data_IF_933919408075
#
_entry.id   IF_933919408075
#
_cell.length_a   1.000
_cell.length_b   1.000
_cell.length_c   1.000
_cell.angle_alpha   90.00
_cell.angle_beta   90.00
_cell.angle_gamma   90.00
#
_symmetry.space_group_name_H-M   'P 1'
#
loop_
_entity.id
_entity.type
_entity.pdbx_description
1 polymer ?
#
# COMPACT_ATOMS: atom_id res chain seq x y z
N UNK A 1 -4.65 7.69 -20.38
CA UNK A 1 -4.56 6.08 -19.55
C UNK A 1 -5.33 6.32 -17.83
N UNK A 2 -6.39 7.24 -17.58
CA UNK A 2 -6.50 7.22 -16.38
C UNK A 2 -7.88 6.23 -16.12
N UNK A 3 -8.60 6.00 -17.15
CA UNK A 3 -9.89 5.15 -17.54
C UNK A 3 -9.94 3.54 -16.32
N UNK A 4 -8.71 2.80 -16.13
CA UNK A 4 -8.72 1.20 -15.99
C UNK A 4 -9.05 1.85 -14.39
N UNK A 5 -8.68 2.75 -13.27
CA UNK A 5 -8.42 2.89 -12.19
C UNK A 5 -9.91 3.50 -11.54
N UNK A 6 -10.40 3.97 -12.58
CA UNK A 6 -12.31 4.35 -12.40
C UNK A 6 -13.11 3.52 -12.67
N UNK A 7 -13.07 2.00 -13.46
CA UNK A 7 -13.19 1.16 -13.56
C UNK A 7 -13.15 -0.17 -12.40
N UNK A 8 -11.94 -0.04 -11.78
CA UNK A 8 -11.90 -0.76 -10.50
C UNK A 8 -12.67 -0.72 -9.52
N UNK A 9 -12.77 0.85 -9.57
CA UNK A 9 -13.23 1.65 -8.20
C UNK A 9 -14.91 1.64 -8.39
N UNK A 10 -15.71 1.45 -10.03
CA UNK A 10 -16.82 1.79 -9.70
C UNK A 10 -17.22 0.22 -9.69
N UNK A 11 -16.72 -1.12 -10.11
CA UNK A 11 -17.13 -1.97 -9.68
C UNK A 11 -16.93 -2.59 -8.00
N UNK A 12 -15.99 -2.08 -7.64
CA UNK A 12 -15.95 -2.03 -6.30
C UNK A 12 -17.49 -1.19 -5.33
N UNK A 13 -17.64 -0.06 -6.19
CA UNK A 13 -18.90 0.90 -4.96
C UNK A 13 -20.21 0.22 -5.65
N UNK A 14 -20.55 -0.75 -6.58
CA UNK A 14 -21.70 -1.60 -6.60
C UNK A 14 -21.99 -2.72 -5.37
N UNK A 15 -20.98 -3.01 -4.46
CA UNK A 15 -21.36 -3.89 -3.45
C UNK A 15 -21.32 -3.29 -2.02
N UNK A 16 -21.49 -1.80 -1.72
CA UNK A 16 -21.71 -1.48 -0.50
C UNK A 16 -23.29 -1.00 -0.54
N UNK A 17 -23.90 -1.43 0.74
CA UNK A 17 -25.02 -1.49 1.19
C UNK A 17 -25.32 0.45 1.59
N UNK A 18 -26.92 0.39 1.29
CA UNK A 18 -27.50 1.86 0.31
C UNK A 18 -27.79 2.48 1.70
N UNK A 19 -26.99 2.68 3.01
CA UNK A 19 -27.32 3.10 3.94
C UNK A 19 -27.00 4.28 4.74
N UNK A 20 -25.77 4.89 4.18
CA UNK A 20 -25.52 6.24 3.81
C UNK A 20 -25.95 7.28 2.69
N UNK A 21 -26.70 7.51 2.88
CA UNK A 21 -27.38 8.70 1.94
C UNK A 21 -26.99 9.99 2.69
N UNK A 22 -26.03 10.41 2.73
CA UNK A 22 -25.73 11.85 4.10
C UNK A 22 -26.27 13.22 2.60
N UNK A 23 -28.07 13.49 3.43
CA UNK A 23 -28.71 14.73 2.56
C UNK A 23 -27.69 15.98 2.57
N UNK A 24 -27.40 16.37 1.49
CA UNK A 24 -26.60 17.41 1.18
C UNK A 24 -28.04 18.43 1.59
N UNK A 25 -27.90 19.31 2.76
CA UNK A 25 -28.96 20.35 2.90
C UNK A 25 -28.54 21.42 2.27
N UNK A 26 -29.38 22.05 1.10
CA UNK A 26 -29.09 22.96 -0.09
C UNK A 26 -29.01 24.52 1.29
N UNK A 27 -28.44 25.08 1.63
CA UNK A 27 -28.07 26.19 2.31
C UNK A 27 -28.67 27.45 1.66
N UNK A 28 -29.89 27.77 1.52
CA UNK A 28 -30.08 28.99 0.77
C UNK A 28 -29.76 30.14 1.66
N UNK A 29 -28.96 30.84 1.27
CA UNK A 29 -28.29 32.37 1.64
C UNK A 29 -29.62 33.20 1.72
N UNK A 30 -30.02 33.98 2.62
CA UNK A 30 -31.40 35.28 2.31
C UNK A 30 -30.58 36.32 2.94
N UNK A 31 -30.33 37.49 2.53
CA UNK A 31 -29.42 38.77 2.59
C UNK A 31 -29.94 39.07 3.81
N UNK A 32 -29.34 39.72 5.16
CA UNK A 32 -29.11 40.27 5.96
C UNK A 32 -28.86 40.06 7.49
N UNK A 33 -28.12 40.51 8.10
CA UNK A 33 -27.58 40.67 9.53
C UNK A 33 -26.22 39.87 10.06
N UNK A 34 -25.11 39.92 9.81
CA UNK A 34 -24.13 39.95 10.37
C UNK A 34 -24.31 40.03 11.91
N UNK A 35 -24.44 38.71 13.03
CA UNK A 35 -24.45 38.44 14.22
C UNK A 35 -22.68 37.58 14.24
N UNK A 36 -21.85 38.02 14.57
CA UNK A 36 -20.91 37.03 14.85
C UNK A 36 -20.85 36.22 16.34
N UNK A 37 -21.05 34.33 15.67
CA UNK A 37 -20.70 33.69 17.00
C UNK A 37 -20.31 33.08 16.22
N UNK A 38 -18.61 33.33 16.85
CA UNK A 38 -17.45 32.26 15.67
C UNK A 38 -17.63 31.13 16.46
N UNK A 39 -18.62 30.06 15.79
CA UNK A 39 -18.32 28.86 16.00
C UNK A 39 -16.96 28.02 16.00
N UNK A 40 -16.18 27.40 17.10
CA UNK A 40 -15.12 27.14 17.35
C UNK A 40 -15.29 25.95 16.21
N UNK A 41 -14.34 26.09 15.40
CA UNK A 41 -14.22 24.68 13.66
C UNK A 41 -13.51 23.68 15.04
N UNK A 42 -14.92 22.74 15.28
CA UNK A 42 -14.25 21.30 15.62
C UNK A 42 -13.60 20.74 14.50
N UNK A 43 -12.35 20.59 14.96
CA UNK A 43 -11.34 19.43 13.76
C UNK A 43 -11.85 18.26 14.35
N UNK A 44 -12.85 18.03 12.70
CA UNK A 44 -13.01 16.38 13.00
C UNK A 44 -11.71 16.03 12.96
N UNK A 45 -11.33 15.21 13.81
CA UNK A 45 -10.35 14.08 13.57
C UNK A 45 -10.69 13.20 12.29
N UNK A 46 -9.76 12.99 11.63
CA UNK A 46 -10.06 12.68 10.09
C UNK A 46 -9.90 11.06 10.49
N UNK A 47 -10.57 10.29 10.63
CA UNK A 47 -10.95 9.27 10.88
C UNK A 47 -9.99 7.84 9.44
N UNK A 48 -8.82 7.81 10.10
CA UNK A 48 -7.87 6.72 9.19
C UNK A 48 -9.32 5.92 7.89
N UNK A 49 -9.13 6.21 7.07
CA UNK A 49 -9.82 5.06 6.41
C UNK A 49 -9.33 3.98 6.86
N UNK A 50 -10.70 3.27 6.56
CA UNK A 50 -11.21 1.35 6.95
C UNK A 50 -10.37 0.92 5.95
N UNK A 51 -9.07 -0.24 6.11
CA UNK A 51 -8.75 -0.91 5.50
C UNK A 51 -9.67 -1.15 4.47
N UNK A 52 -9.27 -1.34 3.19
CA UNK A 52 -10.04 -1.89 1.82
C UNK A 52 -9.92 -3.01 1.64
N UNK A 53 -8.74 -3.62 2.14
CA UNK A 53 -8.58 -5.49 1.68
C UNK A 53 -7.71 -5.41 3.23
N UNK A 54 -8.93 -5.96 4.29
CA UNK A 54 -8.17 -6.48 5.37
C UNK A 54 -7.51 -5.16 6.15
N UNK A 55 -6.27 -5.96 6.49
CA UNK A 55 -5.41 -4.91 7.40
C UNK A 55 -4.82 -3.56 6.26
N UNK A 56 -4.49 -3.71 5.30
CA UNK A 56 -3.95 -2.69 4.80
C UNK A 56 -4.75 -1.30 4.00
N UNK A 57 -4.29 -0.26 3.96
CA UNK A 57 -4.73 0.34 3.80
C UNK A 57 -4.50 0.92 2.04
N UNK A 58 -5.55 1.63 1.15
CA UNK A 58 -4.95 1.52 -0.07
C UNK A 58 -3.64 2.41 -0.20
N UNK A 59 -3.22 3.36 0.23
CA UNK A 59 -1.71 3.83 0.54
C UNK A 59 -0.61 3.13 0.97
N UNK A 60 -0.62 1.94 1.60
CA UNK A 60 0.79 0.73 2.21
C UNK A 60 0.43 -0.03 0.72
N UNK A 61 -0.74 -0.42 0.06
CA UNK A 61 -0.82 -1.43 -0.82
C UNK A 61 -0.22 -0.64 -2.49
N UNK A 62 -0.32 0.92 -2.24
CA UNK A 62 0.58 1.83 -3.36
C UNK A 62 1.94 2.00 -2.97
N UNK A 63 2.20 2.20 -1.92
CA UNK A 63 3.54 2.13 -1.18
C UNK A 63 4.58 0.29 -1.88
N UNK A 64 3.64 -0.40 -1.47
CA UNK A 64 4.43 -2.00 -1.78
C UNK A 64 4.17 -1.90 -3.31
N UNK A 65 3.41 -1.88 -4.13
CA UNK A 65 3.14 -1.87 -5.64
C UNK A 65 4.53 -0.80 -6.24
N UNK A 66 4.62 0.51 -5.44
CA UNK A 66 5.83 1.58 -5.93
C UNK A 66 7.46 0.41 -6.01
N UNK A 67 7.43 0.16 -4.59
CA UNK A 67 8.34 -0.85 -4.08
C UNK A 67 8.85 -1.86 -5.24
N UNK A 68 7.94 -2.44 -5.74
CA UNK A 68 7.82 -3.91 -6.68
C UNK A 68 8.23 -3.18 -7.74
N UNK A 69 7.81 -1.84 -8.22
CA UNK A 69 8.15 -1.78 -9.40
C UNK A 69 9.53 -1.38 -9.64
N UNK A 70 9.86 -0.74 -8.32
CA UNK A 70 11.70 -0.14 -8.78
C UNK A 70 12.22 -1.35 -8.50
N UNK A 71 12.33 -2.42 -7.76
CA UNK A 71 13.17 -3.44 -7.77
C UNK A 71 13.15 -4.82 -8.42
N UNK A 72 11.63 -5.27 -8.68
CA UNK A 72 11.38 -6.26 -9.50
C UNK A 72 10.78 -5.83 -10.53
N UNK A 73 10.72 -4.68 -11.03
CA UNK A 73 9.74 -4.28 -12.36
C UNK A 73 9.78 -4.72 -13.59
N UNK A 74 10.99 -5.18 -13.71
CA UNK A 74 11.53 -6.31 -14.79
C UNK A 74 11.68 -7.69 -14.84
N UNK A 75 10.97 -8.30 -13.46
CA UNK A 75 10.64 -9.24 -12.91
C UNK A 75 9.60 -10.07 -14.03
N UNK A 76 9.42 -11.48 -13.84
CA UNK A 76 8.24 -11.84 -14.17
C UNK A 76 7.70 -12.09 -12.28
N UNK A 77 6.34 -12.10 -13.05
CA UNK A 77 5.01 -12.26 -11.31
C UNK A 77 5.62 -12.78 -10.22
N UNK A 78 6.39 -13.90 -10.12
CA UNK A 78 7.22 -14.56 -9.14
C UNK A 78 7.89 -13.41 -8.29
N UNK A 79 8.99 -13.29 -9.13
CA UNK A 79 9.93 -12.42 -8.66
C UNK A 79 9.20 -11.28 -8.24
N UNK A 80 8.24 -10.36 -8.65
CA UNK A 80 7.20 -9.14 -7.93
C UNK A 80 6.68 -9.75 -6.64
N UNK A 81 6.14 -11.21 -6.82
CA UNK A 81 5.70 -11.59 -5.22
C UNK A 81 6.73 -11.27 -4.39
N UNK A 82 7.73 -12.20 -4.35
CA UNK A 82 8.78 -12.42 -3.56
C UNK A 82 9.49 -10.57 -2.89
N UNK A 83 9.54 -9.84 -4.02
CA UNK A 83 10.24 -8.41 -3.55
C UNK A 83 8.34 -8.12 -2.10
N UNK A 84 7.33 -8.07 -2.75
CA UNK A 84 5.79 -8.05 -1.53
C UNK A 84 5.90 -8.77 -0.26
N UNK A 85 6.56 -10.20 -0.26
CA UNK A 85 6.70 -11.01 0.81
C UNK A 85 7.32 -10.45 1.58
N UNK A 86 8.88 -10.51 0.92
CA UNK A 86 10.02 -9.09 1.74
C UNK A 86 8.97 -8.11 2.74
N UNK A 87 8.30 -7.87 2.18
CA UNK A 87 7.77 -6.19 3.08
C UNK A 87 6.65 -7.08 3.68
N UNK A 88 6.02 -7.62 3.93
CA UNK A 88 5.05 -8.58 4.29
C UNK A 88 5.64 -9.18 5.26
N UNK A 89 6.40 -10.60 5.38
CA UNK A 89 7.08 -11.06 6.66
C UNK A 89 7.95 -10.62 7.47
N UNK A 90 8.57 -8.99 6.62
CA UNK A 90 9.01 -8.18 7.78
C UNK A 90 7.87 -7.94 8.98
N UNK A 91 6.82 -6.55 8.73
CA UNK A 91 5.95 -6.97 8.87
C UNK A 91 5.28 -7.81 9.89
N UNK A 92 5.15 -8.66 9.95
CA UNK A 92 4.82 -9.72 10.29
C UNK A 92 5.61 -10.37 11.97
N UNK A 93 7.20 -10.03 11.61
CA UNK A 93 8.26 -10.51 12.23
C UNK A 93 8.60 -9.47 13.57
N UNK A 94 8.42 -9.53 14.38
CA UNK A 94 8.83 -8.57 15.91
C UNK A 94 9.92 -8.04 15.60
N UNK A 95 10.78 -8.25 15.05
CA UNK A 95 12.27 -7.67 14.65
C UNK A 95 12.11 -6.62 14.07
N UNK A 96 11.51 -5.99 13.04
CA UNK A 96 11.35 -5.38 11.89
C UNK A 96 10.08 -4.02 12.64
N UNK A 97 10.06 -2.97 11.79
CA UNK A 97 8.93 -2.14 12.35
C UNK A 97 7.49 -3.23 11.79
N UNK A 98 6.42 -2.49 12.49
CA UNK A 98 5.16 -3.20 12.28
C UNK A 98 4.25 -2.63 11.37
N UNK A 99 4.79 -1.91 10.74
CA UNK A 99 4.07 -1.26 9.40
C UNK A 99 4.54 -1.49 8.17
N UNK A 100 3.63 -0.96 7.00
CA UNK A 100 4.43 -0.91 5.82
C UNK A 100 4.88 -0.13 5.51
N UNK A 101 4.78 1.23 6.03
CA UNK A 101 5.92 2.27 5.73
C UNK A 101 6.85 2.43 6.14
N UNK A 102 6.63 2.17 8.08
CA UNK A 102 7.69 1.53 8.51
C UNK A 102 9.47 1.11 7.96
N UNK A 103 8.15 -0.33 7.65
CA UNK A 103 9.34 -0.99 6.96
C UNK A 103 10.07 -0.47 5.64
N UNK A 104 9.47 0.36 4.74
CA UNK A 104 10.01 0.52 3.54
C UNK A 104 10.61 1.40 3.43
N UNK A 105 10.65 2.57 4.64
CA UNK A 105 11.27 3.70 4.96
C UNK A 105 12.32 3.18 5.90
N UNK A 106 12.55 2.39 6.85
CA UNK A 106 13.58 1.56 7.59
C UNK A 106 14.77 2.41 7.16
N UNK A 107 15.44 3.13 7.59
CA UNK A 107 16.69 2.99 6.96
C UNK A 107 18.21 2.48 7.02
N UNK A 108 18.43 2.16 5.64
CA UNK A 108 19.18 1.14 4.82
C UNK A 108 18.75 0.33 4.17
N UNK A 109 17.97 0.06 4.23
CA UNK A 109 16.95 -1.07 4.00
C UNK A 109 16.48 -0.97 2.14
N UNK A 110 15.90 -0.12 1.81
CA UNK A 110 15.69 0.19 0.66
C UNK A 110 15.84 1.36 -0.24
N UNK A 111 16.92 1.64 -0.90
CA UNK A 111 17.70 2.96 -1.79
C UNK A 111 16.59 3.78 -2.31
N UNK A 112 15.67 3.03 -3.01
CA UNK A 112 14.83 3.00 -3.77
C UNK A 112 13.12 4.18 -2.94
N UNK A 113 13.86 3.91 -1.48
CA UNK A 113 12.59 4.01 -1.45
C UNK A 113 12.47 5.94 -1.14
N UNK A 114 13.73 7.03 -1.31
CA UNK A 114 13.26 8.00 -1.84
C UNK A 114 12.92 8.38 -2.73
N UNK A 115 12.16 7.20 -4.03
CA UNK A 115 12.02 7.90 -5.16
C UNK A 115 10.75 7.37 -5.17
N UNK A 116 9.90 7.19 -4.15
CA UNK A 116 8.91 6.10 -4.30
C UNK A 116 7.60 7.66 -4.08
N UNK A 117 6.14 7.59 -4.72
CA UNK A 117 5.72 8.67 -5.18
C UNK A 117 6.17 9.56 -6.52
N UNK A 118 6.97 8.71 -7.36
CA UNK A 118 7.18 9.75 -8.55
C UNK A 118 7.24 8.95 -9.92
N UNK A 119 6.51 7.40 -9.51
CA UNK A 119 6.27 6.70 -10.64
C UNK A 119 4.86 5.97 -10.55
N UNK A 120 4.46 5.40 -11.17
CA UNK A 120 2.95 4.69 -11.54
C UNK A 120 3.27 4.00 -11.75
N UNK A 121 3.13 2.19 -10.45
CA UNK A 121 3.29 0.98 -11.01
C UNK A 121 2.43 0.30 -12.27
N UNK A 122 3.11 -0.90 -12.58
CA UNK A 122 1.73 -1.09 -13.40
C UNK A 122 1.43 -2.12 -12.69
N UNK A 123 0.05 -2.70 -13.33
CA UNK A 123 -0.83 -3.41 -13.14
C UNK A 123 -0.98 -4.77 -12.34
N UNK A 124 0.77 -5.28 -12.75
CA UNK A 124 1.04 -6.36 -12.33
C UNK A 124 1.93 -5.97 -11.26
N UNK A 125 2.46 -5.26 -10.63
CA UNK A 125 2.72 -4.86 -9.52
C UNK A 125 1.47 -4.50 -8.84
N UNK A 126 0.88 -4.12 -8.67
CA UNK A 126 -0.45 -3.62 -8.25
C UNK A 126 -1.19 -5.45 -7.69
N UNK A 127 -1.11 -6.61 -8.89
CA UNK A 127 -1.42 -7.65 -9.12
C UNK A 127 -0.86 -8.79 -7.79
N UNK A 128 0.26 -8.34 -8.17
CA UNK A 128 1.70 -8.99 -7.07
C UNK A 128 1.80 -9.10 -5.66
N UNK A 129 1.09 -7.67 -5.39
CA UNK A 129 0.71 -7.21 -3.98
C UNK A 129 -0.37 -7.97 -3.60
N UNK A 130 -1.37 -7.69 -4.13
CA UNK A 130 -2.67 -7.79 -3.59
C UNK A 130 -2.58 -9.63 -3.90
N UNK A 131 -1.84 -10.32 -4.13
CA UNK A 131 -2.21 -12.00 -4.31
C UNK A 131 -1.23 -11.62 -3.08
N UNK A 132 -0.37 -11.63 -2.78
CA UNK A 132 0.25 -12.09 -1.03
C UNK A 132 -0.82 -11.28 -0.25
N UNK A 133 -1.40 -10.21 -0.23
CA UNK A 133 -2.38 -9.89 0.61
C UNK A 133 -3.44 -10.72 1.25
N UNK A 134 -4.42 -10.71 -0.45
CA UNK A 134 -5.78 -11.82 0.03
C UNK A 134 -5.36 -13.16 -0.42
N UNK A 135 -4.51 -13.98 -0.70
CA UNK A 135 -3.68 -15.60 -0.64
C UNK A 135 -2.72 -15.65 0.29
N UNK A 136 -2.76 -16.78 0.10
CA UNK A 136 -1.67 -17.54 0.63
C UNK A 136 -0.01 -17.47 0.18
N UNK A 137 0.45 -16.42 1.14
CA UNK A 137 1.76 -16.50 0.47
C UNK A 137 2.94 -17.21 -0.17
N UNK A 138 3.46 -16.74 -1.10
CA UNK A 138 4.09 -17.62 -1.87
C UNK A 138 5.36 -18.09 -0.91
N UNK A 139 5.59 -16.83 -0.20
CA UNK A 139 6.90 -17.33 0.63
C UNK A 139 6.99 -16.74 1.90
N UNK A 140 7.12 -17.06 3.30
CA UNK A 140 6.92 -16.77 4.20
C UNK A 140 8.09 -16.32 5.37
N UNK A 141 9.75 -17.13 4.51
CA UNK A 141 10.54 -17.05 5.06
C UNK A 141 11.32 -16.03 4.48
N UNK A 142 11.44 -15.59 3.23
CA UNK A 142 12.43 -14.01 2.86
C UNK A 142 11.76 -12.85 3.78
N UNK A 143 13.39 -12.64 4.23
CA UNK A 143 13.54 -11.66 4.80
C UNK A 143 14.24 -10.01 4.39
N UNK A 144 15.35 -10.73 3.32
CA UNK A 144 16.06 -10.34 2.44
C UNK A 144 15.86 -10.35 1.48
N UNK A 145 16.14 -9.49 0.20
CA UNK A 145 16.59 -9.72 -1.04
C UNK A 145 17.75 -8.91 -1.59
N UNK A 146 18.83 -9.52 -2.49
CA UNK A 146 19.43 -8.46 -3.32
C UNK A 146 20.27 -9.10 -4.66
N UNK A 147 21.20 -7.95 -5.42
CA UNK A 147 21.82 -9.13 -6.12
C UNK A 147 22.81 -10.48 -5.84
N UNK A 148 22.94 -10.29 -4.14
CA UNK A 148 23.65 -11.34 -3.50
C UNK A 148 22.94 -11.48 -2.29
N UNK A 149 23.84 -12.92 -1.65
CA UNK A 149 23.67 -13.00 0.01
C UNK A 149 24.23 -12.23 0.51
N UNK A 150 23.80 -10.77 0.74
CA UNK A 150 24.76 -9.89 1.88
C UNK A 150 24.08 -9.93 3.31
N UNK A 151 22.76 -10.45 3.67
CA UNK A 151 22.28 -10.63 4.57
C UNK A 151 21.48 -12.04 5.07
N UNK A 152 21.22 -12.42 6.37
CA UNK A 152 20.92 -13.29 6.15
C UNK A 152 21.13 -14.90 6.28
N UNK A 153 20.44 -15.84 5.92
CA UNK A 153 20.94 -17.50 5.61
C UNK A 153 19.93 -17.26 4.67
N UNK A 154 21.32 -17.47 3.15
CA UNK A 154 20.48 -17.85 1.87
C UNK A 154 19.79 -19.06 2.00
N UNK A 155 18.82 -18.71 1.10
CA UNK A 155 17.35 -19.47 0.90
C UNK A 155 17.29 -20.05 -0.57
N UNK A 156 17.56 -19.00 -1.40
CA UNK A 156 17.53 -19.41 -2.77
C UNK A 156 17.53 -18.31 -3.96
N UNK A 157 18.08 -18.46 -5.28
CA UNK A 157 18.40 -17.23 -6.02
C UNK A 157 16.70 -17.66 -7.26
N UNK A 158 15.96 -16.52 -7.42
CA UNK A 158 15.31 -16.18 -8.47
C UNK A 158 15.86 -14.88 -9.17
N UNK A 159 15.65 -15.05 -10.39
CA UNK A 159 16.42 -14.11 -11.52
C UNK A 159 17.60 -13.57 -11.23
N UNK A 160 17.37 -12.05 -11.01
CA UNK A 160 18.42 -11.32 -10.59
C UNK A 160 18.64 -10.96 -8.93
N UNK A 161 18.01 -11.50 -8.34
CA UNK A 161 17.80 -11.62 -6.74
C UNK A 161 17.61 -13.09 -6.31
N UNK A 162 18.76 -12.47 -4.84
CA UNK A 162 19.31 -13.80 -3.95
C UNK A 162 18.36 -13.21 -2.82
N UNK A 163 17.34 -14.50 -2.47
CA UNK A 163 16.64 -14.39 -1.48
C UNK A 163 17.26 -14.96 0.00
N UNK A 164 16.97 -14.49 0.76
CA UNK A 164 17.71 -15.06 2.21
C UNK A 164 16.78 -14.67 3.68
N UNK A 165 16.35 -15.58 4.32
CA UNK A 165 16.14 -15.60 5.83
C UNK A 165 16.94 -15.27 6.94
N UNK A 166 16.42 -15.56 8.60
CA UNK A 166 17.04 -15.18 9.34
C UNK A 166 17.88 -17.07 10.13
#
# INVERSE_FOLDING_TARGET
MKWYKAILIALLILSIPRTQRVLAQEVTVSNNEIVGTVSMCTVETIERPEPLFGEFTEREIDLMAQLVWHEAGNQDMVGKMLVADTVLNRVEDSRFPNTVEEVIFQKGQYTTARVLGRVEPTIECYGAVLSEIDGERYNTEVLFFGRGYGCGKPLFQHQDHCFSGL
#
